data_IF_339413895028
#
_entry.id   IF_339413895028
#
_cell.length_a   1.000
_cell.length_b   1.000
_cell.length_c   1.000
_cell.angle_alpha   90.00
_cell.angle_beta   90.00
_cell.angle_gamma   90.00
#
_symmetry.space_group_name_H-M   'P 1'
#
loop_
_entity.id
_entity.type
_entity.pdbx_description
1 polymer ?
#
# COMPACT_ATOMS: atom_id res chain seq x y z
N UNK A 1 -32.05 3.95 4.20
CA UNK A 1 -32.29 4.95 4.30
C UNK A 1 -33.54 5.88 4.52
N UNK A 2 -33.57 6.99 5.36
CA UNK A 2 -34.48 7.47 6.04
C UNK A 2 -35.21 8.99 5.20
N UNK A 3 -36.30 8.72 4.57
CA UNK A 3 -36.71 10.10 4.31
C UNK A 3 -37.51 10.76 4.61
N UNK A 4 -37.91 10.54 5.90
CA UNK A 4 -38.57 11.44 6.55
C UNK A 4 -38.02 11.13 8.05
N UNK A 5 -38.74 12.41 8.94
CA UNK A 5 -38.66 12.57 10.47
C UNK A 5 -39.58 11.24 11.13
N UNK A 6 -40.64 11.35 10.05
CA UNK A 6 -41.99 10.43 11.27
C UNK A 6 -41.44 8.60 10.82
N UNK A 7 -40.73 8.40 9.55
CA UNK A 7 -40.33 7.54 9.25
C UNK A 7 -39.06 6.70 10.20
N UNK A 8 -38.48 7.65 10.59
CA UNK A 8 -37.08 7.56 11.34
C UNK A 8 -37.80 7.08 12.47
N UNK A 9 -38.58 8.12 13.04
CA UNK A 9 -39.29 7.73 14.69
C UNK A 9 -40.41 6.71 14.66
N UNK A 10 -40.66 6.22 13.94
CA UNK A 10 -41.34 4.48 13.82
C UNK A 10 -40.62 3.89 14.06
N UNK A 11 -39.36 3.71 13.18
CA UNK A 11 -38.78 2.33 12.92
C UNK A 11 -37.86 2.65 14.65
N UNK A 12 -37.71 3.94 15.08
CA UNK A 12 -36.74 3.51 16.11
C UNK A 12 -37.80 3.96 17.89
N UNK A 13 -38.89 3.30 17.76
CA UNK A 13 -40.25 3.56 18.93
C UNK A 13 -40.12 5.12 19.52
N UNK A 14 -39.57 5.76 18.54
CA UNK A 14 -39.88 7.24 19.44
C UNK A 14 -40.89 7.64 19.30
N UNK A 15 -41.61 8.21 20.97
CA UNK A 15 -42.72 9.07 21.18
C UNK A 15 -43.04 10.48 20.91
N UNK A 16 -41.58 11.54 20.54
CA UNK A 16 -41.44 12.52 20.78
C UNK A 16 -40.23 13.44 20.17
N UNK A 17 -40.25 14.29 18.85
CA UNK A 17 -39.11 14.74 18.21
C UNK A 17 -37.80 15.31 19.02
N UNK A 18 -38.38 15.78 20.27
CA UNK A 18 -37.46 16.07 21.62
C UNK A 18 -36.52 14.95 21.92
N UNK A 19 -36.97 13.46 21.64
CA UNK A 19 -36.32 12.30 22.50
C UNK A 19 -35.18 12.22 20.89
N UNK A 20 -35.46 13.12 19.87
CA UNK A 20 -34.29 12.79 18.73
C UNK A 20 -32.52 13.07 19.26
N UNK A 21 -31.80 11.82 19.19
CA UNK A 21 -30.67 11.75 19.19
C UNK A 21 -29.66 12.70 18.19
N UNK A 22 -30.06 13.88 17.69
CA UNK A 22 -29.34 14.57 16.19
C UNK A 22 -28.35 14.19 15.98
N UNK A 23 -27.16 14.41 16.38
CA UNK A 23 -26.00 13.82 16.43
C UNK A 23 -25.78 12.35 15.76
N UNK A 24 -25.86 11.74 16.91
CA UNK A 24 -26.18 10.41 16.76
C UNK A 24 -26.87 9.74 15.23
N UNK A 25 -28.12 10.32 14.42
CA UNK A 25 -28.57 9.67 13.57
C UNK A 25 -27.63 10.29 12.14
N UNK A 26 -27.40 11.42 12.61
CA UNK A 26 -26.64 12.25 11.58
C UNK A 26 -24.93 11.43 11.30
N UNK A 27 -24.55 10.61 11.99
CA UNK A 27 -23.52 9.70 11.86
C UNK A 27 -24.05 8.02 11.94
N UNK A 28 -24.95 7.73 12.30
CA UNK A 28 -24.83 6.23 12.14
C UNK A 28 -26.10 5.81 11.21
N UNK A 29 -26.91 6.92 10.96
CA UNK A 29 -28.31 6.35 10.13
C UNK A 29 -27.93 6.80 8.45
N UNK A 30 -28.41 5.91 7.65
CA UNK A 30 -28.52 6.65 6.35
C UNK A 30 -29.55 7.87 5.66
N UNK A 31 -29.13 8.91 5.94
CA UNK A 31 -30.37 10.21 5.30
C UNK A 31 -30.27 10.18 4.01
N UNK A 32 -31.69 10.40 3.75
CA UNK A 32 -31.60 10.61 2.73
C UNK A 32 -31.68 12.32 2.14
N UNK A 33 -31.10 12.66 1.70
CA UNK A 33 -31.54 14.61 0.64
C UNK A 33 -32.28 15.42 1.11
N UNK A 34 -33.94 14.51 1.21
CA UNK A 34 -35.05 14.85 1.37
C UNK A 34 -35.19 15.24 2.97
N UNK A 35 -34.57 14.13 3.52
CA UNK A 35 -34.77 14.07 5.08
C UNK A 35 -33.81 15.22 5.71
N UNK A 36 -32.71 15.85 5.08
CA UNK A 36 -31.97 16.86 5.44
C UNK A 36 -32.36 18.09 4.89
N UNK A 37 -33.19 18.26 4.05
CA UNK A 37 -33.83 18.98 3.72
C UNK A 37 -34.75 19.43 4.42
N UNK A 38 -35.85 18.65 4.89
CA UNK A 38 -36.74 18.79 5.79
C UNK A 38 -36.46 19.31 7.33
N UNK A 39 -34.65 19.44 7.54
CA UNK A 39 -34.75 19.22 8.88
C UNK A 39 -33.16 19.54 8.97
N UNK A 40 -33.09 21.16 8.33
CA UNK A 40 -32.34 21.81 8.52
C UNK A 40 -31.39 22.65 9.33
N UNK A 41 -32.24 23.08 10.32
CA UNK A 41 -32.11 23.20 11.80
C UNK A 41 -31.50 22.54 12.93
N UNK A 42 -31.70 21.10 12.61
CA UNK A 42 -31.43 20.57 13.59
C UNK A 42 -30.39 18.97 13.05
N UNK A 43 -30.09 19.22 12.25
CA UNK A 43 -29.29 18.42 11.57
C UNK A 43 -27.65 19.06 11.93
N UNK A 44 -26.54 18.13 12.17
CA UNK A 44 -25.22 18.55 12.66
C UNK A 44 -24.75 18.57 10.96
N UNK A 45 -24.76 19.19 10.43
CA UNK A 45 -23.66 19.77 8.97
C UNK A 45 -22.13 19.53 8.93
N UNK A 46 -21.62 19.24 9.95
CA UNK A 46 -20.68 18.22 10.39
C UNK A 46 -20.58 17.30 9.94
N UNK A 47 -21.42 16.49 10.63
CA UNK A 47 -21.99 15.12 10.99
C UNK A 47 -22.09 15.00 9.35
N UNK A 48 -23.02 15.67 8.68
CA UNK A 48 -23.32 15.62 7.52
C UNK A 48 -22.75 15.46 6.65
N UNK A 49 -21.30 16.45 6.10
CA UNK A 49 -20.66 16.10 5.69
C UNK A 49 -19.68 15.13 5.87
N UNK A 50 -19.62 14.83 6.62
CA UNK A 50 -18.68 13.41 6.68
C UNK A 50 -19.01 12.06 6.38
N UNK A 51 -20.67 11.91 6.89
CA UNK A 51 -21.35 10.73 7.27
C UNK A 51 -22.12 10.37 5.83
N UNK A 52 -22.64 11.43 5.61
CA UNK A 52 -23.61 10.97 4.72
C UNK A 52 -23.48 11.18 3.13
N UNK A 53 -23.65 10.05 2.11
CA UNK A 53 -23.60 10.46 0.64
C UNK A 53 -24.64 11.84 0.38
N UNK A 54 -24.40 12.92 0.03
CA UNK A 54 -24.49 13.89 -0.77
C UNK A 54 -23.95 14.45 -2.39
N UNK A 55 -24.95 14.35 -3.16
CA UNK A 55 -24.53 14.69 -4.65
C UNK A 55 -24.07 15.93 -4.55
N UNK A 56 -23.61 16.25 -5.69
CA UNK A 56 -23.30 17.58 -6.22
C UNK A 56 -24.46 18.48 -6.55
N UNK A 57 -25.82 18.39 -6.71
CA UNK A 57 -26.26 19.00 -6.61
C UNK A 57 -26.40 19.86 -5.55
N UNK A 58 -26.82 19.11 -4.29
CA UNK A 58 -27.03 19.44 -3.16
C UNK A 58 -25.94 20.17 -2.08
N UNK A 59 -24.45 19.91 -2.47
CA UNK A 59 -23.48 20.08 -1.96
C UNK A 59 -23.35 21.53 -2.39
N UNK A 60 -23.70 21.61 -3.85
CA UNK A 60 -23.63 23.27 -4.09
C UNK A 60 -25.16 24.50 -3.92
N UNK A 61 -25.96 23.73 -3.23
CA UNK A 61 -27.31 24.46 -2.47
C UNK A 61 -26.90 24.63 -1.28
N UNK A 62 -26.05 23.75 -0.57
CA UNK A 62 -25.69 24.35 0.92
C UNK A 62 -24.14 24.63 1.37
N UNK A 63 -23.58 24.75 -0.01
CA UNK A 63 -22.20 24.91 -0.06
C UNK A 63 -21.36 25.37 1.64
N UNK A 64 -22.06 26.79 1.60
CA UNK A 64 -22.23 27.57 2.95
C UNK A 64 -22.22 26.71 4.39
N UNK A 65 -23.04 25.50 4.20
CA UNK A 65 -23.29 24.61 5.69
C UNK A 65 -22.16 23.92 6.26
N UNK A 66 -21.94 23.35 5.10
CA UNK A 66 -20.79 22.19 4.74
C UNK A 66 -20.01 22.29 5.47
N UNK A 67 -18.83 21.66 5.48
CA UNK A 67 -17.88 21.19 6.15
C UNK A 67 -16.60 20.45 4.96
N UNK A 68 -15.90 21.70 4.32
CA UNK A 68 -15.24 20.99 2.90
C UNK A 68 -13.87 20.05 3.21
N UNK A 69 -13.61 19.90 4.05
CA UNK A 69 -12.23 19.20 4.58
C UNK A 69 -12.61 17.57 4.23
N UNK A 70 -14.20 17.72 5.14
CA UNK A 70 -14.83 15.97 4.87
C UNK A 70 -15.60 15.77 3.36
N UNK A 71 -16.12 17.03 3.04
CA UNK A 71 -16.52 16.88 1.76
C UNK A 71 -15.54 16.36 0.57
N UNK A 72 -14.83 17.05 0.62
CA UNK A 72 -13.25 16.49 -0.69
C UNK A 72 -12.86 14.73 -0.13
N UNK A 73 -12.72 14.92 1.35
CA UNK A 73 -12.25 13.66 1.79
C UNK A 73 -13.19 12.45 1.40
N UNK A 74 -14.87 12.80 1.90
CA UNK A 74 -15.60 11.81 1.71
C UNK A 74 -16.73 11.28 0.46
N UNK A 75 -16.94 12.64 -0.30
CA UNK A 75 -18.27 12.73 -1.45
C UNK A 75 -17.74 12.04 -2.75
N UNK A 76 -18.36 11.33 -3.34
CA UNK A 76 -18.05 11.06 -5.00
C UNK A 76 -18.16 12.25 -5.63
N UNK A 77 -16.84 12.90 -5.89
CA UNK A 77 -17.58 14.41 -6.51
C UNK A 77 -16.40 13.87 -8.15
N UNK A 78 -17.02 15.06 -9.38
CA UNK A 78 -16.58 15.16 -10.36
C UNK A 78 -15.06 15.60 -10.64
N UNK A 79 -14.09 16.03 -11.41
CA UNK A 79 -13.37 17.12 -11.61
C UNK A 79 -14.09 18.01 -12.30
N UNK A 80 -15.06 18.42 -12.84
CA UNK A 80 -15.39 19.75 -13.20
C UNK A 80 -16.13 20.31 -11.54
N UNK A 81 -16.29 19.23 -11.04
CA UNK A 81 -17.11 20.17 -9.68
C UNK A 81 -16.12 20.49 -8.98
N UNK A 82 -15.00 19.55 -8.44
CA UNK A 82 -13.42 19.54 -7.75
C UNK A 82 -12.97 21.84 -8.56
N UNK A 83 -13.09 21.41 -9.81
CA UNK A 83 -12.28 22.48 -10.68
C UNK A 83 -13.13 24.38 -10.27
N UNK A 84 -14.70 23.76 -10.67
CA UNK A 84 -15.52 24.81 -10.13
C UNK A 84 -15.27 24.69 -8.13
N UNK A 85 -15.16 25.70 -7.17
CA UNK A 85 -15.10 25.74 -5.97
C UNK A 85 -13.28 25.51 -5.55
N UNK A 86 -12.35 25.92 -6.72
CA UNK A 86 -10.94 25.20 -5.65
C UNK A 86 -10.59 27.07 -6.28
N UNK A 87 -11.71 27.84 -6.50
CA UNK A 87 -11.27 28.92 -5.87
C UNK A 87 -11.52 29.88 -4.79
N UNK A 88 -10.92 30.40 -3.84
CA UNK A 88 -11.46 30.99 -2.03
C UNK A 88 -12.64 32.24 -2.50
N UNK A 89 -12.75 32.68 -3.46
CA UNK A 89 -13.85 34.01 -3.96
C UNK A 89 -15.07 33.17 -3.69
N UNK A 90 -15.12 32.15 -4.34
CA UNK A 90 -16.59 30.87 -3.90
C UNK A 90 -17.38 30.85 -2.75
N UNK A 91 -16.05 31.31 -1.42
CA UNK A 91 -15.99 30.74 -0.62
C UNK A 91 -16.61 31.98 0.53
N UNK A 92 -18.01 32.24 1.18
CA UNK A 92 -18.58 33.68 1.70
C UNK A 92 -18.44 33.11 3.28
N UNK A 93 -18.32 33.42 4.52
CA UNK A 93 -18.50 33.70 5.11
C UNK A 93 -20.50 33.05 5.77
N UNK A 94 -20.70 31.97 6.23
CA UNK A 94 -22.03 32.13 6.58
C UNK A 94 -22.71 33.35 7.43
N UNK A 95 -23.92 33.73 6.45
CA UNK A 95 -24.77 34.81 6.98
C UNK A 95 -24.77 34.05 8.44
N UNK A 96 -25.37 34.72 9.70
CA UNK A 96 -25.29 34.16 10.56
C UNK A 96 -26.65 34.22 11.03
N UNK A 97 -27.60 34.50 10.25
CA UNK A 97 -29.06 34.39 10.20
C UNK A 97 -29.86 32.73 9.38
N UNK A 98 -28.51 32.41 8.81
CA UNK A 98 -28.47 30.66 8.09
C UNK A 98 -28.57 29.78 8.91
N UNK A 99 -27.79 29.92 9.69
CA UNK A 99 -27.69 28.73 10.84
C UNK A 99 -28.64 29.11 12.43
N UNK A 100 -28.72 27.96 12.92
CA UNK A 100 -29.32 27.71 14.35
C UNK A 100 -27.82 28.19 15.13
N UNK A 101 -28.51 28.76 16.55
CA UNK A 101 -27.15 28.94 17.49
C UNK A 101 -26.54 27.85 17.08
N UNK A 102 -27.10 26.80 17.59
CA UNK A 102 -26.26 25.37 18.16
C UNK A 102 -25.46 25.36 17.07
N UNK A 103 -25.86 25.28 15.69
CA UNK A 103 -25.08 25.35 14.72
C UNK A 103 -23.66 26.30 14.09
N UNK A 104 -23.93 27.29 14.59
CA UNK A 104 -23.57 28.66 14.77
C UNK A 104 -21.83 28.20 15.88
N UNK A 105 -22.19 27.46 16.71
CA UNK A 105 -21.25 27.26 18.09
C UNK A 105 -20.24 26.09 17.10
N UNK A 106 -21.26 25.11 16.49
CA UNK A 106 -20.26 23.98 15.87
C UNK A 106 -19.43 24.16 14.80
N UNK A 107 -19.92 25.17 14.03
CA UNK A 107 -19.20 26.03 13.15
C UNK A 107 -17.96 26.71 13.54
N UNK A 108 -18.16 27.66 14.72
CA UNK A 108 -16.95 28.44 15.01
C UNK A 108 -16.18 27.76 15.66
N UNK A 109 -16.58 26.12 15.85
CA UNK A 109 -15.54 25.58 16.93
C UNK A 109 -14.75 24.49 15.94
N UNK A 110 -15.64 24.13 14.83
CA UNK A 110 -15.06 22.70 14.46
C UNK A 110 -14.80 23.21 12.69
N UNK A 111 -15.11 24.94 12.40
CA UNK A 111 -15.10 25.03 11.19
C UNK A 111 -13.78 25.88 10.88
N UNK A 112 -12.72 24.92 9.72
CA UNK A 112 -11.43 25.93 9.38
C UNK A 112 -12.07 26.60 8.11
N UNK A 113 -11.45 27.89 8.05
CA UNK A 113 -11.22 28.80 6.53
C UNK A 113 -11.07 28.54 5.65
N UNK A 114 -11.30 28.14 4.61
CA UNK A 114 -10.98 27.35 2.87
C UNK A 114 -9.59 27.64 2.86
N UNK A 115 -9.02 27.01 2.86
CA UNK A 115 -7.20 27.12 2.56
C UNK A 115 -7.01 26.36 1.04
N UNK A 116 -7.03 27.25 0.36
CA UNK A 116 -6.31 26.35 -0.92
C UNK A 116 -5.03 24.93 -1.29
N UNK A 117 -4.52 25.67 -0.40
CA UNK A 117 -2.67 24.33 -0.45
C UNK A 117 -4.25 22.56 0.03
N UNK A 118 -4.19 23.02 1.02
CA UNK A 118 -4.96 21.80 2.10
C UNK A 118 -5.89 21.46 1.00
N UNK A 119 -6.83 22.29 0.34
CA UNK A 119 -8.02 22.09 -0.58
C UNK A 119 -7.05 20.97 -1.49
N UNK A 120 -6.01 21.51 -2.52
CA UNK A 120 -5.51 20.49 -3.33
C UNK A 120 -4.77 19.71 -3.17
N UNK A 121 -4.21 19.37 -1.75
CA UNK A 121 -3.68 18.68 -1.36
C UNK A 121 -4.53 17.44 -1.16
N UNK A 122 -5.78 17.64 -0.39
CA UNK A 122 -6.44 16.79 -0.09
C UNK A 122 -7.06 15.88 -1.32
N UNK A 123 -7.01 16.87 -2.73
CA UNK A 123 -7.41 16.21 -4.30
C UNK A 123 -6.58 15.66 -4.55
N UNK A 124 -5.08 15.89 -4.70
CA UNK A 124 -4.55 15.03 -4.55
C UNK A 124 -4.43 13.60 -4.70
N UNK A 125 -4.99 13.27 -3.30
CA UNK A 125 -5.32 12.15 -2.79
C UNK A 125 -6.40 10.99 -3.01
N UNK A 126 -7.19 12.02 -3.63
CA UNK A 126 -8.65 11.60 -4.34
C UNK A 126 -8.86 10.64 -5.29
N UNK A 127 -8.92 8.88 -5.17
CA UNK A 127 -8.78 7.90 -5.88
C UNK A 127 -10.48 7.34 -6.21
N UNK A 128 -11.47 8.02 -5.43
CA UNK A 128 -12.81 7.69 -5.62
C UNK A 128 -13.48 8.95 -5.96
N UNK A 129 -13.46 8.92 -7.45
CA UNK A 129 -14.64 10.43 -8.20
C UNK A 129 -15.76 9.48 -8.89
N UNK A 130 -16.71 10.37 -8.95
CA UNK A 130 -17.94 10.23 -9.02
C UNK A 130 -18.27 9.60 -10.57
N UNK A 131 -16.86 9.31 -11.86
CA UNK A 131 -17.42 8.74 -13.00
C UNK A 131 -15.74 8.21 -12.96
N UNK A 132 -14.75 7.84 -11.76
CA UNK A 132 -13.05 7.65 -12.20
C UNK A 132 -13.04 7.17 -10.95
N UNK A 133 -11.45 6.11 -11.09
CA UNK A 133 -10.73 5.59 -10.30
C UNK A 133 -9.77 7.10 -9.33
N UNK A 134 -9.75 7.66 -9.63
CA UNK A 134 -8.93 8.91 -9.24
C UNK A 134 -8.67 9.90 -10.31
N UNK A 135 -7.49 11.09 -10.32
CA UNK A 135 -7.68 11.92 -11.51
C UNK A 135 -7.06 11.82 -12.68
N UNK A 136 -8.00 12.22 -13.80
CA UNK A 136 -7.55 12.07 -15.15
C UNK A 136 -5.72 12.66 -15.33
N UNK A 137 -5.35 11.78 -16.42
CA UNK A 137 -4.18 12.72 -16.47
C UNK A 137 -4.31 14.06 -17.12
N UNK A 138 -5.44 14.61 -17.48
CA UNK A 138 -5.78 15.86 -18.61
C UNK A 138 -6.02 17.08 -17.49
N UNK A 139 -6.49 16.08 -16.39
CA UNK A 139 -6.92 16.86 -14.87
C UNK A 139 -5.54 17.18 -14.71
N UNK A 140 -4.93 16.40 -13.92
CA UNK A 140 -3.52 16.40 -13.49
C UNK A 140 -2.59 17.73 -14.07
N UNK A 141 -2.49 17.44 -15.60
CA UNK A 141 -1.88 18.26 -16.48
C UNK A 141 -2.33 19.78 -16.29
N UNK A 142 -3.45 20.03 -16.70
CA UNK A 142 -3.95 21.42 -16.09
C UNK A 142 -3.85 21.69 -14.95
N UNK A 143 -3.93 21.36 -14.01
CA UNK A 143 -3.54 21.65 -12.69
C UNK A 143 -2.22 21.64 -11.49
N UNK A 144 -1.62 20.77 -12.37
CA UNK A 144 0.67 20.44 -12.35
C UNK A 144 1.00 21.37 -11.22
N UNK A 145 0.39 22.63 -10.88
CA UNK A 145 0.97 23.60 -10.32
C UNK A 145 0.21 23.61 -8.82
N UNK A 146 -0.74 23.39 -8.54
CA UNK A 146 -1.17 23.36 -7.67
C UNK A 146 -1.54 22.15 -6.85
N UNK A 147 -1.22 20.68 -7.67
CA UNK A 147 -1.45 19.17 -7.08
C UNK A 147 -0.09 18.76 -6.48
N UNK A 148 -0.33 18.39 -5.57
CA UNK A 148 0.78 17.66 -4.18
C UNK A 148 1.46 16.61 -5.04
N UNK A 149 3.03 16.57 -6.32
CA UNK A 149 3.16 15.43 -6.76
C UNK A 149 3.44 14.48 -6.01
N UNK A 150 4.15 14.40 -4.39
CA UNK A 150 4.43 12.92 -3.95
C UNK A 150 2.86 12.57 -3.37
N UNK A 151 1.89 13.44 -2.83
CA UNK A 151 0.71 12.97 -2.78
C UNK A 151 -0.24 11.62 -4.29
N UNK A 152 0.14 12.43 -5.65
CA UNK A 152 0.17 11.80 -6.55
C UNK A 152 0.68 10.59 -6.83
N UNK A 153 1.87 10.87 -6.71
CA UNK A 153 2.73 9.49 -6.93
C UNK A 153 2.56 8.54 -6.27
N UNK A 154 1.77 8.70 -4.93
CA UNK A 154 1.63 7.70 -4.05
C UNK A 154 0.11 6.95 -4.39
N UNK A 155 -1.16 7.78 -4.07
CA UNK A 155 -2.15 8.01 -4.24
C UNK A 155 -3.01 7.68 -5.94
N UNK A 156 -2.09 8.41 -6.95
CA UNK A 156 -3.03 8.27 -8.21
C UNK A 156 -2.33 7.26 -8.97
N UNK A 157 -3.11 6.80 -10.00
CA UNK A 157 -2.26 6.25 -11.44
C UNK A 157 -1.98 7.34 -11.83
N UNK A 158 -0.48 7.16 -12.27
CA UNK A 158 0.12 8.15 -12.81
C UNK A 158 1.02 6.98 -14.21
N UNK A 159 0.51 7.32 -15.36
CA UNK A 159 1.02 6.73 -16.59
C UNK A 159 2.72 7.52 -16.95
N UNK A 160 3.22 6.24 -17.53
CA UNK A 160 4.90 6.55 -17.65
C UNK A 160 5.21 7.86 -18.57
N UNK A 161 4.05 8.19 -19.56
CA UNK A 161 4.55 8.96 -20.60
C UNK A 161 4.26 11.05 -19.63
N UNK A 162 3.24 10.31 -18.51
CA UNK A 162 2.86 11.85 -17.82
C UNK A 162 4.53 11.99 -16.56
N UNK A 163 4.96 10.73 -16.30
CA UNK A 163 5.60 10.93 -15.35
C UNK A 163 7.01 11.26 -15.87
N UNK A 164 7.52 10.71 -17.38
CA UNK A 164 7.96 11.57 -18.30
C UNK A 164 8.20 12.60 -17.88
N UNK A 165 7.13 13.08 -18.69
CA UNK A 165 6.51 15.22 -18.67
C UNK A 165 7.38 15.54 -17.29
N UNK A 166 6.77 15.00 -16.41
CA UNK A 166 6.71 15.63 -15.08
C UNK A 166 7.67 14.60 -14.10
N UNK A 167 8.72 14.46 -15.04
CA UNK A 167 10.09 13.48 -14.27
C UNK A 167 10.89 14.62 -12.80
N UNK A 168 10.90 16.11 -13.11
CA UNK A 168 11.36 16.69 -11.88
C UNK A 168 10.63 16.76 -10.55
N UNK A 169 9.15 16.88 -10.76
CA UNK A 169 8.11 17.15 -10.07
C UNK A 169 7.89 15.60 -8.87
N UNK A 170 7.61 14.69 -10.07
CA UNK A 170 7.18 13.11 -8.93
C UNK A 170 7.91 12.66 -8.13
N UNK A 171 7.89 12.16 -7.45
CA UNK A 171 9.08 11.83 -5.85
C UNK A 171 9.32 10.16 -6.47
N UNK A 172 10.36 9.74 -6.39
CA UNK A 172 10.48 8.80 -7.39
C UNK A 172 10.54 8.01 -6.72
N UNK A 173 10.87 7.78 -5.41
CA UNK A 173 10.90 6.88 -4.39
C UNK A 173 9.41 5.90 -4.51
N UNK A 174 8.52 6.99 -4.65
CA UNK A 174 7.03 6.68 -4.55
C UNK A 174 6.83 6.21 -6.02
N UNK A 175 7.13 6.53 -7.26
CA UNK A 175 6.85 6.57 -7.85
C UNK A 175 7.32 4.91 -8.38
N UNK A 176 8.58 4.52 -8.15
CA UNK A 176 9.01 3.15 -8.18
C UNK A 176 8.31 1.87 -7.16
N UNK A 177 7.77 2.10 -6.15
CA UNK A 177 7.18 1.72 -5.07
C UNK A 177 5.64 1.41 -5.47
N UNK A 178 4.94 2.18 -6.34
CA UNK A 178 3.95 2.25 -6.38
C UNK A 178 2.64 2.02 -7.99
N UNK A 179 3.60 2.52 -8.83
CA UNK A 179 3.60 2.73 -9.96
C UNK A 179 3.71 1.61 -11.08
N UNK A 180 3.00 1.15 -12.09
CA UNK A 180 3.60 0.03 -12.60
C UNK A 180 4.35 0.40 -14.46
N UNK A 181 5.79 0.15 -13.58
CA UNK A 181 7.00 0.42 -14.78
C UNK A 181 7.45 -0.34 -15.73
N UNK A 182 8.21 -0.14 -17.05
CA UNK A 182 8.79 -0.78 -17.87
C UNK A 182 10.02 -1.25 -17.52
N UNK A 183 10.72 -2.23 -17.60
CA UNK A 183 12.01 -2.36 -17.54
C UNK A 183 13.06 -1.49 -18.60
N UNK A 184 12.28 -0.97 -19.14
CA UNK A 184 13.23 0.61 -20.28
C UNK A 184 12.74 1.40 -19.96
N UNK A 185 11.57 1.78 -18.97
CA UNK A 185 11.69 2.70 -18.67
C UNK A 185 12.30 3.49 -17.13
N UNK A 186 12.49 1.98 -16.42
CA UNK A 186 13.49 1.57 -15.48
C UNK A 186 15.02 2.29 -15.69
N UNK A 187 15.29 2.08 -17.32
CA UNK A 187 16.95 1.94 -17.62
C UNK A 187 16.57 3.09 -17.50
N UNK A 188 15.83 3.85 -18.51
CA UNK A 188 15.29 5.47 -19.01
C UNK A 188 16.19 6.24 -17.52
N UNK A 189 15.78 5.92 -16.55
CA UNK A 189 15.54 6.91 -15.55
C UNK A 189 16.16 5.88 -14.06
N UNK A 190 17.14 5.75 -14.54
CA UNK A 190 18.26 4.60 -14.06
C UNK A 190 19.28 5.32 -12.50
N UNK A 191 19.13 6.83 -12.75
CA UNK A 191 19.84 7.71 -11.56
C UNK A 191 19.06 7.98 -10.87
N UNK A 192 17.32 8.07 -11.30
CA UNK A 192 16.24 8.39 -10.58
C UNK A 192 15.52 7.65 -9.66
N UNK A 193 15.60 6.92 -10.30
CA UNK A 193 14.17 5.34 -9.63
C UNK A 193 15.01 4.45 -8.22
N UNK A 194 14.43 4.29 -7.38
CA UNK A 194 14.94 3.79 -6.32
C UNK A 194 15.56 1.71 -6.58
N UNK A 195 16.54 1.80 -6.51
CA UNK A 195 17.27 0.23 -7.17
C UNK A 195 17.12 -0.64 -6.15
N UNK A 196 17.17 -0.42 -4.45
CA UNK A 196 17.84 -1.01 -3.13
C UNK A 196 16.74 -2.16 -3.31
N UNK A 197 15.23 -2.04 -3.62
CA UNK A 197 14.37 -3.11 -2.72
C UNK A 197 13.14 -2.98 -4.55
N UNK A 198 13.87 -2.64 -5.53
CA UNK A 198 12.89 -2.36 -6.67
C UNK A 198 12.05 -3.60 -7.14
N UNK A 199 12.56 -4.89 -6.86
CA UNK A 199 12.03 -6.08 -7.26
C UNK A 199 10.86 -6.42 -6.10
N UNK A 200 10.51 -5.88 -4.75
CA UNK A 200 9.80 -5.83 -4.05
C UNK A 200 8.40 -5.21 -4.50
N UNK A 201 8.11 -4.16 -5.60
CA UNK A 201 7.59 -3.14 -6.21
C UNK A 201 7.53 -3.17 -7.81
N UNK A 202 8.46 -3.88 -8.79
CA UNK A 202 8.26 -3.94 -9.77
C UNK A 202 7.95 -5.69 -10.17
N UNK A 203 7.02 -5.65 -11.40
CA UNK A 203 7.79 -7.10 -12.09
C UNK A 203 8.77 -7.05 -12.82
N UNK A 204 10.01 -8.07 -12.58
CA UNK A 204 10.78 -7.79 -13.21
C UNK A 204 11.73 -9.14 -13.66
N UNK A 205 11.82 -9.07 -14.96
CA UNK A 205 12.20 -10.39 -15.67
C UNK A 205 13.67 -10.77 -14.79
N UNK A 206 14.46 -12.15 -14.62
CA UNK A 206 15.41 -12.38 -14.25
C UNK A 206 16.74 -12.15 -14.96
N UNK A 207 16.43 -11.58 -16.25
CA UNK A 207 17.10 -11.12 -17.56
C UNK A 207 17.68 -9.72 -16.81
N UNK A 208 16.99 -9.21 -16.50
CA UNK A 208 16.87 -7.71 -15.82
C UNK A 208 17.92 -7.88 -14.75
N UNK A 209 17.11 -8.57 -13.84
CA UNK A 209 18.12 -8.68 -12.15
C UNK A 209 19.14 -8.87 -12.41
N UNK A 210 19.75 -9.90 -13.16
CA UNK A 210 20.75 -10.37 -13.84
C UNK A 210 21.75 -9.51 -14.23
N UNK A 211 21.29 -8.29 -15.25
CA UNK A 211 21.92 -7.31 -15.47
C UNK A 211 22.59 -6.18 -14.06
N UNK A 212 21.21 -5.87 -13.24
CA UNK A 212 21.40 -4.96 -12.96
C UNK A 212 21.28 -5.40 -10.56
N UNK A 213 22.26 -6.74 -10.86
CA UNK A 213 22.02 -6.87 -9.64
C UNK A 213 22.60 -6.25 -8.41
N UNK A 214 23.72 -5.56 -9.18
CA UNK A 214 24.81 -4.95 -8.42
C UNK A 214 24.31 -3.76 -7.67
N UNK A 215 22.95 -2.79 -8.11
CA UNK A 215 22.54 -1.85 -7.71
C UNK A 215 21.20 -2.06 -6.64
N UNK A 216 21.19 -3.73 -6.56
CA UNK A 216 19.63 -4.05 -5.42
C UNK A 216 20.67 -4.59 -3.86
N UNK A 217 20.20 -4.33 -3.10
CA UNK A 217 20.49 -4.79 -1.75
C UNK A 217 19.90 -6.38 -1.41
N UNK A 218 18.83 -6.46 -1.98
CA UNK A 218 17.80 -7.42 -1.35
C UNK A 218 16.75 -7.43 -2.44
N UNK A 219 16.53 -8.99 -2.93
CA UNK A 219 15.82 -9.58 -4.24
C UNK A 219 14.91 -10.37 -3.37
N UNK A 220 13.46 -10.25 -4.27
CA UNK A 220 12.29 -10.56 -3.95
C UNK A 220 11.84 -11.62 -4.59
N UNK A 221 11.47 -12.83 -3.39
CA UNK A 221 11.52 -14.18 -3.86
C UNK A 221 9.72 -14.34 -3.82
N UNK A 222 9.72 -13.18 -4.25
CA UNK A 222 7.50 -13.36 -4.10
C UNK A 222 7.00 -14.02 -5.71
N UNK A 223 7.91 -13.42 -6.99
CA UNK A 223 7.74 -13.70 -8.21
C UNK A 223 8.30 -15.27 -8.93
N UNK A 224 7.62 -16.20 -9.27
CA UNK A 224 8.19 -17.50 -9.26
C UNK A 224 9.56 -17.22 -10.17
N UNK A 225 10.56 -17.64 -9.51
CA UNK A 225 12.38 -17.95 -10.29
C UNK A 225 12.79 -18.99 -10.75
N UNK A 226 13.31 -19.30 -11.19
CA UNK A 226 14.21 -20.40 -11.81
C UNK A 226 15.09 -20.79 -10.50
N UNK A 227 15.74 -22.36 -10.41
CA UNK A 227 16.09 -22.48 -9.30
C UNK A 227 17.97 -21.92 -9.36
N UNK A 228 18.17 -21.80 -10.62
CA UNK A 228 19.61 -21.58 -11.21
C UNK A 228 19.68 -19.94 -10.76
N UNK A 229 18.49 -19.15 -10.59
CA UNK A 229 18.33 -17.78 -10.48
C UNK A 229 18.60 -17.68 -8.96
N UNK A 230 17.77 -18.42 -8.42
CA UNK A 230 17.48 -18.46 -6.67
C UNK A 230 19.05 -19.10 -6.35
N UNK A 231 19.50 -19.74 -6.83
CA UNK A 231 21.36 -19.87 -6.47
C UNK A 231 22.29 -18.71 -6.68
N UNK A 232 21.72 -18.38 -7.82
CA UNK A 232 22.93 -16.96 -8.22
C UNK A 232 22.38 -15.76 -6.79
N UNK A 233 21.81 -15.41 -6.98
CA UNK A 233 21.05 -14.60 -5.94
C UNK A 233 20.74 -14.84 -4.25
N UNK A 234 21.45 -16.07 -4.08
CA UNK A 234 21.26 -16.45 -2.76
C UNK A 234 21.45 -16.19 -1.61
N UNK A 235 22.18 -14.95 -1.36
CA UNK A 235 22.91 -13.83 -0.46
C UNK A 235 21.86 -12.90 -0.73
N UNK A 236 21.42 -12.33 -1.55
CA UNK A 236 20.44 -11.75 -1.38
C UNK A 236 18.92 -11.84 -1.20
N UNK A 237 18.45 -12.87 -1.44
CA UNK A 237 17.38 -13.90 -0.84
C UNK A 237 16.96 -14.03 0.47
N UNK A 238 15.87 -13.35 0.82
CA UNK A 238 15.62 -14.15 2.37
C UNK A 238 15.14 -15.62 2.10
N UNK A 239 15.74 -16.38 3.09
CA UNK A 239 15.24 -17.63 3.15
C UNK A 239 13.89 -17.95 3.39
N UNK A 240 13.34 -17.49 4.32
CA UNK A 240 11.51 -17.96 4.46
C UNK A 240 10.71 -17.50 3.30
N UNK A 241 11.20 -16.43 2.56
CA UNK A 241 10.37 -15.71 1.56
C UNK A 241 10.40 -16.93 0.56
N UNK A 242 12.02 -17.58 0.53
CA UNK A 242 12.10 -18.21 -0.83
C UNK A 242 11.06 -19.99 -0.10
N UNK A 243 11.15 -19.91 0.66
CA UNK A 243 10.44 -21.51 1.05
C UNK A 243 8.97 -21.22 0.73
N UNK A 244 8.45 -19.50 1.24
CA UNK A 244 6.81 -20.00 1.20
C UNK A 244 5.99 -19.71 -0.41
N UNK A 245 7.50 -18.82 -0.94
CA UNK A 245 6.98 -19.04 -2.61
C UNK A 245 7.47 -18.98 -3.39
N UNK A 246 8.27 -19.81 -3.33
CA UNK A 246 8.78 -21.39 -4.69
C UNK A 246 9.11 -22.27 -4.31
N UNK A 247 9.03 -23.11 -5.62
CA UNK A 247 9.04 -24.44 -5.53
C UNK A 247 10.42 -25.14 -5.77
N UNK A 248 10.69 -25.61 -4.89
CA UNK A 248 12.18 -26.25 -5.09
C UNK A 248 12.06 -27.87 -4.93
N UNK A 249 12.36 -28.48 -5.74
CA UNK A 249 12.18 -29.67 -6.23
C UNK A 249 12.89 -30.71 -5.45
N UNK A 250 13.91 -30.60 -4.79
CA UNK A 250 14.95 -31.44 -3.83
C UNK A 250 14.85 -30.67 -2.67
N UNK A 251 14.41 -31.76 -1.68
CA UNK A 251 13.54 -31.24 -0.58
C UNK A 251 13.85 -33.13 0.32
N UNK A 252 14.87 -33.07 1.35
CA UNK A 252 14.98 -34.12 2.71
C UNK A 252 14.43 -33.80 3.84
N UNK A 253 13.95 -34.66 4.30
CA UNK A 253 13.02 -34.43 5.84
C UNK A 253 13.42 -35.34 6.52
N UNK A 254 14.09 -34.30 7.75
CA UNK A 254 14.19 -35.24 9.00
C UNK A 254 13.39 -34.87 9.76
N UNK A 255 13.59 -35.58 11.28
CA UNK A 255 12.90 -35.59 12.47
C UNK A 255 12.88 -34.06 13.18
N UNK A 256 14.20 -33.17 12.78
CA UNK A 256 14.46 -31.78 13.49
C UNK A 256 14.14 -30.51 12.75
N UNK A 257 14.30 -31.33 11.00
CA UNK A 257 14.29 -30.00 10.39
C UNK A 257 14.23 -30.08 8.62
N UNK A 258 13.85 -30.19 7.88
CA UNK A 258 13.96 -30.38 6.40
C UNK A 258 14.55 -29.72 6.20
N UNK A 259 15.57 -30.15 4.82
CA UNK A 259 16.93 -29.40 4.35
C UNK A 259 16.48 -29.55 2.62
N UNK A 260 16.00 -28.26 2.05
CA UNK A 260 16.14 -27.42 0.77
C UNK A 260 16.90 -27.43 0.61
N UNK A 261 17.34 -27.79 -1.05
CA UNK A 261 18.45 -27.60 -1.43
C UNK A 261 18.21 -26.64 -2.72
N UNK A 262 19.12 -26.33 -2.90
CA UNK A 262 18.63 -24.72 -4.48
C UNK A 262 20.27 -25.36 -4.88
N UNK A 263 19.78 -26.18 -6.63
CA UNK A 263 20.90 -26.19 -7.56
C UNK A 263 20.54 -25.52 -8.75
N UNK A 264 22.41 -25.42 -8.82
CA UNK A 264 23.02 -24.82 -10.36
C UNK A 264 24.10 -25.58 -10.91
N UNK A 265 23.74 -25.83 -12.21
CA UNK A 265 25.08 -27.36 -12.71
C UNK A 265 25.18 -28.51 -11.46
N UNK A 266 26.61 -28.20 -11.05
CA UNK A 266 26.57 -28.70 -10.22
C UNK A 266 26.87 -28.28 -8.56
N UNK A 267 26.86 -27.08 -8.23
CA UNK A 267 26.78 -26.36 -7.39
C UNK A 267 25.57 -26.23 -6.06
N UNK A 268 25.55 -26.71 -4.97
CA UNK A 268 24.33 -27.10 -4.22
C UNK A 268 24.64 -25.62 -3.18
N UNK A 269 23.57 -25.32 -2.77
CA UNK A 269 22.81 -24.21 -1.63
C UNK A 269 21.79 -24.77 -0.71
N UNK A 270 21.86 -24.76 0.44
CA UNK A 270 20.88 -25.12 1.26
C UNK A 270 20.27 -24.47 2.23
N UNK A 271 18.94 -24.78 2.55
CA UNK A 271 17.99 -23.82 3.37
C UNK A 271 17.60 -24.73 4.59
N UNK A 272 17.77 -24.58 5.77
CA UNK A 272 16.79 -25.15 6.46
C UNK A 272 16.08 -24.89 7.16
N UNK A 273 14.76 -25.92 7.30
CA UNK A 273 13.84 -25.16 7.82
C UNK A 273 13.01 -26.03 9.34
N UNK A 274 13.15 -25.55 10.10
CA UNK A 274 13.47 -26.38 12.60
C UNK A 274 12.03 -26.31 12.10
N UNK A 275 11.84 -27.95 12.65
CA UNK A 275 10.43 -28.06 12.70
C UNK A 275 9.71 -27.27 14.13
N UNK A 276 10.75 -26.87 15.61
CA UNK A 276 10.40 -26.41 16.84
C UNK A 276 11.13 -25.42 16.53
N UNK A 277 10.18 -24.34 17.17
CA UNK A 277 10.37 -22.42 17.39
C UNK A 277 12.01 -22.91 18.37
N UNK A 278 13.03 -23.26 18.64
CA UNK A 278 13.91 -22.58 19.81
C UNK A 278 14.05 -20.94 20.18
N UNK A 279 13.34 -20.91 21.29
CA UNK A 279 13.32 -19.72 21.38
C UNK A 279 14.20 -18.77 21.74
N UNK A 280 14.10 -17.35 20.32
CA UNK A 280 15.04 -16.70 19.86
C UNK A 280 15.82 -17.21 18.89
N UNK A 281 15.57 -18.09 17.93
CA UNK A 281 16.55 -18.34 17.00
C UNK A 281 15.82 -18.21 15.71
N UNK A 282 15.76 -18.00 14.56
CA UNK A 282 15.09 -17.75 12.99
C UNK A 282 14.77 -19.24 12.77
N UNK A 283 13.65 -19.31 12.26
CA UNK A 283 12.49 -20.72 12.30
C UNK A 283 13.59 -21.31 10.83
N UNK A 284 14.23 -20.46 9.82
CA UNK A 284 14.46 -20.68 8.57
C UNK A 284 15.76 -20.15 8.28
N UNK A 285 16.80 -21.20 7.63
CA UNK A 285 18.14 -20.72 7.52
C UNK A 285 18.90 -21.03 6.38
N UNK A 286 19.81 -20.44 6.37
CA UNK A 286 20.46 -20.47 4.99
C UNK A 286 22.17 -20.79 5.43
N UNK A 287 21.96 -21.86 4.77
CA UNK A 287 23.53 -22.78 5.42
C UNK A 287 24.45 -23.45 4.13
N UNK A 288 25.96 -23.45 4.69
CA UNK A 288 26.88 -23.83 3.59
C UNK A 288 26.91 -25.15 3.54
N UNK A 289 28.01 -25.73 2.73
CA UNK A 289 27.53 -27.35 3.05
C UNK A 289 28.62 -27.68 4.30
N UNK A 290 29.56 -27.42 4.93
CA UNK A 290 29.85 -27.52 6.17
C UNK A 290 29.30 -27.71 7.87
N UNK A 291 28.25 -25.96 7.73
CA UNK A 291 27.55 -26.27 8.38
C UNK A 291 26.04 -27.06 8.54
N UNK A 292 26.19 -27.34 7.06
CA UNK A 292 25.04 -28.77 6.43
C UNK A 292 25.49 -29.86 7.33
N UNK A 293 26.90 -30.09 7.08
CA UNK A 293 27.29 -31.26 7.63
C UNK A 293 27.12 -31.47 8.98
N UNK A 294 27.35 -29.97 9.96
CA UNK A 294 27.46 -29.96 11.19
C UNK A 294 26.15 -30.32 11.78
N UNK A 295 25.22 -29.61 11.76
CA UNK A 295 23.95 -29.75 11.87
C UNK A 295 23.08 -31.27 11.68
N UNK A 296 23.61 -32.04 10.45
CA UNK A 296 23.52 -33.18 10.68
C UNK A 296 24.57 -34.29 11.20
N UNK A 297 25.59 -34.10 11.86
CA UNK A 297 26.21 -34.73 12.74
C UNK A 297 25.74 -34.71 14.53
N UNK A 298 25.77 -32.98 14.31
CA UNK A 298 24.96 -33.23 15.93
C UNK A 298 23.47 -33.50 16.04
N UNK A 299 22.73 -33.94 14.90
CA UNK A 299 21.24 -34.68 15.18
C UNK A 299 21.56 -35.74 14.91
N UNK A 300 22.31 -36.86 14.74
CA UNK A 300 23.13 -38.10 14.87
C UNK A 300 22.49 -38.59 13.45
N UNK A 301 22.77 -37.80 12.17
CA UNK A 301 22.32 -38.06 10.80
C UNK A 301 23.47 -38.17 10.13
N UNK A 302 24.64 -38.43 10.68
CA UNK A 302 25.77 -38.90 9.71
C UNK A 302 25.67 -40.26 9.09
N UNK A 303 24.73 -40.93 8.91
CA UNK A 303 25.05 -42.04 8.47
C UNK A 303 23.62 -41.75 7.34
N UNK A 304 22.87 -41.09 7.11
CA UNK A 304 22.56 -40.41 5.93
C UNK A 304 22.74 -39.81 5.23
N UNK A 305 24.04 -38.91 5.77
CA UNK A 305 24.75 -37.80 4.32
C UNK A 305 25.23 -38.24 3.60
N UNK A 306 25.68 -39.65 3.32
CA UNK A 306 26.12 -40.86 2.32
C UNK A 306 25.15 -40.80 1.37
N UNK A 307 24.48 -41.47 1.55
CA UNK A 307 22.86 -41.46 0.40
C UNK A 307 22.37 -40.00 0.03
N UNK A 308 22.11 -38.86 0.84
CA UNK A 308 21.46 -37.37 0.46
C UNK A 308 22.12 -36.66 0.09
N UNK A 309 23.54 -36.60 0.65
CA UNK A 309 24.08 -35.72 0.25
C UNK A 309 25.86 -36.19 -0.04
N UNK A 310 26.31 -36.80 -0.83
CA UNK A 310 27.64 -37.57 -1.26
C UNK A 310 28.54 -36.47 -1.14
N UNK A 311 28.11 -34.98 -2.01
CA UNK A 311 29.27 -34.12 -2.17
C UNK A 311 29.95 -33.71 -0.87
N UNK A 312 29.40 -33.63 0.48
CA UNK A 312 29.70 -33.55 1.57
C UNK A 312 30.51 -33.63 2.16
N UNK A 313 30.64 -35.18 2.00
CA UNK A 313 31.73 -36.28 2.35
C UNK A 313 33.50 -35.51 1.67
N UNK A 314 33.39 -35.57 0.73
CA UNK A 314 34.64 -35.22 -0.14
C UNK A 314 35.42 -34.08 0.42
N UNK A 315 34.86 -32.99 0.98
CA UNK A 315 35.30 -32.01 1.04
C UNK A 315 36.30 -32.01 2.69
N UNK A 316 36.01 -33.16 3.59
CA UNK A 316 36.83 -33.59 4.54
C UNK A 316 37.98 -34.24 4.20
N UNK A 317 38.07 -34.95 3.39
CA UNK A 317 39.32 -35.44 2.62
C UNK A 317 40.47 -34.53 2.07
N UNK A 318 39.97 -33.48 1.86
CA UNK A 318 41.14 -32.91 0.68
C UNK A 318 41.77 -31.77 1.87
N UNK A 319 41.10 -31.37 3.21
CA UNK A 319 41.53 -30.84 4.11
C UNK A 319 42.83 -31.11 5.06
N UNK A 320 42.63 -32.87 5.28
CA UNK A 320 43.66 -33.70 6.12
C UNK A 320 44.78 -33.72 5.03
N UNK A 321 44.57 -33.43 3.87
CA UNK A 321 46.06 -34.04 2.98
C UNK A 321 47.37 -32.80 2.63
N UNK A 322 46.92 -31.42 2.78
CA UNK A 322 48.18 -30.29 2.84
C UNK A 322 49.53 -30.28 4.39
N UNK A 323 48.88 -31.14 5.53
CA UNK A 323 49.58 -31.42 6.37
C UNK A 323 51.16 -31.84 6.74
N UNK A 324 51.23 -33.30 6.06
CA UNK A 324 52.49 -33.78 5.88
C UNK A 324 52.93 -33.93 4.03
N UNK A 325 53.36 -32.77 3.83
CA UNK A 325 54.97 -32.12 3.43
C UNK A 325 55.58 -31.61 3.22
N UNK A 326 56.26 -30.57 4.52
CA UNK A 326 57.72 -30.25 3.99
C UNK A 326 58.10 -30.34 5.11
#
# INVERSE_FOLDING_TARGET
MFNSLTELMDKKGLKDKRSVSWNQICQEERLSEKFIKENLDQVNWKLISGYQELSEGFIQKYINRLFWDDIIKTQELSEDFIERYADKKKWHPIDAYELSKKQQKIFEKEGTPFDAADYWKFVSTRQNLANAKGLSPAFIEKHQDQLGWTELSRYQYLPMPLIHRHARQVDWLLVTRHQVLSERFIEKYSNDVEWEKITFYQSLSERFINRHQAKMSCISAEEKRSEAFLYTHFDKLDAASVLAHQKLLEVKKYKPFDVYVVTKDAGKKYILNFHEDALGLEKTRKVNGEELHEYLEENHLLATIEEDFPELIVVKDFSEETEYTK
#
